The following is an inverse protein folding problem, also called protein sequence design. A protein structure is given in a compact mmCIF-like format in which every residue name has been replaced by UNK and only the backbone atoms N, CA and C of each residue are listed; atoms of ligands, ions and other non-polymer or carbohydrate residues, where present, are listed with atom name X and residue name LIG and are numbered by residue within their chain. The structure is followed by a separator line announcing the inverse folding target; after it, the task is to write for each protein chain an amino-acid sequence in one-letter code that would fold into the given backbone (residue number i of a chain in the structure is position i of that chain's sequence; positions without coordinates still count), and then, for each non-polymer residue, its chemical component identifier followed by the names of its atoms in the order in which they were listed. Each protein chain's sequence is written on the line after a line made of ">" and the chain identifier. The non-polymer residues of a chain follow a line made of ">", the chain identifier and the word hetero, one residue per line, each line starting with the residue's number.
data_IF_629677220980
#
_entry.id   IF_629677220980
#
_cell.length_a   1.000
_cell.length_b   1.000
_cell.length_c   1.000
_cell.angle_alpha   90.00
_cell.angle_beta   90.00
_cell.angle_gamma   90.00
#
_symmetry.space_group_name_H-M   'P 1'
#
loop_
_entity.id
_entity.type
_entity.pdbx_description
1 polymer ?
#
# COMPACT_ATOMS: atom_id res chain seq x y z
N UNK A 1 -4.25 3.64 19.62
CA UNK A 1 -5.40 2.74 19.91
C UNK A 1 -5.39 1.03 20.17
N UNK A 2 -4.72 -0.16 20.83
CA UNK A 2 -4.81 -1.04 20.40
C UNK A 2 -5.45 -1.52 19.19
N UNK A 3 -6.70 -1.28 19.10
CA UNK A 3 -8.05 -1.56 18.37
C UNK A 3 -7.15 -1.43 17.20
N UNK A 4 -6.59 0.17 16.62
CA UNK A 4 -6.31 0.22 15.62
C UNK A 4 -5.09 -0.83 14.96
N UNK A 5 -4.11 -0.67 15.89
CA UNK A 5 -2.79 -1.79 15.49
C UNK A 5 -3.63 -3.03 15.32
N UNK A 6 -4.40 -3.84 15.83
CA UNK A 6 -5.00 -5.05 14.99
C UNK A 6 -5.79 -4.66 13.61
N UNK A 7 -6.21 -4.09 13.27
CA UNK A 7 -6.85 -3.77 12.30
C UNK A 7 -6.11 -3.44 11.06
N UNK A 8 -5.11 -2.37 11.43
CA UNK A 8 -3.70 -2.02 10.59
C UNK A 8 -2.82 -3.48 9.85
N UNK A 9 -2.87 -4.52 11.24
CA UNK A 9 -1.37 -5.57 11.45
C UNK A 9 -2.47 -6.39 10.00
N UNK A 10 -3.99 -6.33 10.31
CA UNK A 10 -4.79 -7.26 9.35
C UNK A 10 -4.72 -6.49 7.72
N UNK A 11 -5.51 -5.29 8.10
CA UNK A 11 -5.34 -5.01 6.45
C UNK A 11 -3.45 -4.94 5.23
N UNK A 12 -2.93 -4.85 6.36
CA UNK A 12 -1.43 -4.89 5.84
C UNK A 12 -0.63 -6.23 5.72
N UNK A 13 -1.34 -7.33 6.50
CA UNK A 13 -1.03 -8.91 6.49
C UNK A 13 -0.43 -9.44 4.68
N UNK A 14 -1.46 -9.06 4.03
CA UNK A 14 -1.67 -9.70 2.46
C UNK A 14 -0.52 -8.56 1.74
N UNK A 15 0.18 -7.64 2.09
CA UNK A 15 0.84 -6.34 1.33
C UNK A 15 2.59 -6.84 1.15
N UNK A 16 2.89 -8.28 0.89
CA UNK A 16 4.18 -8.31 0.90
C UNK A 16 3.89 -9.17 -0.30
N UNK A 17 5.38 -9.91 -0.97
CA UNK A 17 5.63 -10.85 -2.23
C UNK A 17 5.28 -11.89 -2.74
N UNK A 18 5.03 -12.51 -0.96
CA UNK A 18 4.54 -13.99 -0.67
C UNK A 18 3.17 -14.02 -1.01
N UNK A 19 2.23 -12.93 -0.40
CA UNK A 19 1.05 -13.10 -0.59
C UNK A 19 0.80 -12.20 -1.96
N UNK A 20 1.37 -11.22 -2.57
CA UNK A 20 1.10 -11.21 -3.87
C UNK A 20 2.38 -11.12 -4.85
N UNK A 21 2.53 -11.67 -5.60
CA UNK A 21 3.66 -12.09 -6.54
C UNK A 21 3.82 -11.03 -7.49
N UNK A 22 2.80 -10.01 -7.75
CA UNK A 22 2.73 -8.89 -8.52
C UNK A 22 3.67 -7.67 -8.06
N UNK A 23 3.86 -7.53 -7.18
CA UNK A 23 4.94 -6.64 -6.24
C UNK A 23 6.00 -5.92 -6.99
N UNK A 24 6.68 -7.20 -7.62
CA UNK A 24 7.92 -7.18 -8.66
C UNK A 24 7.89 -6.05 -9.60
N UNK A 25 6.57 -5.93 -9.91
CA UNK A 25 6.65 -4.84 -11.19
C UNK A 25 6.83 -4.01 -10.50
N UNK A 26 6.98 -3.80 -8.97
CA UNK A 26 7.57 -2.11 -8.53
C UNK A 26 8.81 -2.29 -8.47
N UNK A 27 10.03 -3.14 -8.70
CA UNK A 27 11.17 -2.74 -8.76
C UNK A 27 11.82 -1.82 -9.22
N UNK A 28 12.57 -0.78 -8.86
CA UNK A 28 13.24 0.30 -9.05
C UNK A 28 14.36 -0.20 -10.14
N UNK A 29 15.00 0.46 -11.14
CA UNK A 29 16.18 0.55 -11.93
C UNK A 29 17.17 -0.02 -11.02
N UNK A 30 17.84 -0.46 -10.80
CA UNK A 30 19.36 -1.83 -9.82
C UNK A 30 18.95 -1.44 -8.55
N UNK A 31 17.57 -1.66 -8.21
CA UNK A 31 17.21 -2.58 -6.50
C UNK A 31 17.04 -3.61 -7.06
N UNK A 32 17.43 -4.38 -6.10
CA UNK A 32 17.53 -5.99 -5.73
C UNK A 32 16.20 -6.31 -4.97
N UNK A 33 15.95 -7.65 -5.64
CA UNK A 33 14.26 -7.92 -5.19
C UNK A 33 14.51 -7.99 -3.22
N UNK A 34 15.29 -8.74 -3.10
CA UNK A 34 15.52 -8.66 -1.42
C UNK A 34 15.48 -7.31 -0.63
N UNK A 35 15.68 -6.11 -1.41
CA UNK A 35 15.01 -5.08 -0.57
C UNK A 35 14.36 -4.74 -0.95
N UNK A 36 13.32 -4.91 -1.87
CA UNK A 36 11.83 -5.05 -1.71
C UNK A 36 11.26 -5.50 -0.81
N UNK A 37 11.47 -6.62 -0.80
CA UNK A 37 11.58 -7.85 0.30
C UNK A 37 11.50 -7.36 1.61
N UNK A 38 12.26 -6.42 1.91
CA UNK A 38 12.62 -5.93 3.45
C UNK A 38 11.67 -4.69 3.53
N UNK A 39 11.12 -4.67 2.40
CA UNK A 39 10.35 -3.00 2.78
C UNK A 39 9.26 -3.21 3.92
N UNK A 40 8.94 -2.39 4.89
CA UNK A 40 7.94 -2.68 5.54
C UNK A 40 6.66 -2.36 4.78
N UNK A 41 5.38 -2.98 4.92
CA UNK A 41 3.98 -3.01 4.36
C UNK A 41 3.70 -1.58 3.93
N UNK A 42 3.95 -0.28 5.05
CA UNK A 42 3.85 0.88 4.52
C UNK A 42 4.28 1.78 3.49
N UNK A 43 5.76 1.25 3.11
CA UNK A 43 6.48 1.50 2.35
C UNK A 43 6.03 1.22 0.72
N UNK A 44 5.86 -0.24 0.14
CA UNK A 44 5.20 -1.03 -0.05
C UNK A 44 4.35 -0.42 -0.45
N UNK A 45 2.87 -0.61 0.59
CA UNK A 45 1.80 0.55 -0.21
C UNK A 45 2.26 2.03 -0.40
N UNK A 46 3.05 2.39 -0.20
CA UNK A 46 2.91 3.89 -0.41
C UNK A 46 3.80 3.86 -1.95
N UNK A 47 4.74 2.72 -2.60
CA UNK A 47 6.03 2.27 -3.58
C UNK A 47 4.56 1.63 -4.68
N UNK A 48 3.44 1.31 -4.07
CA UNK A 48 2.58 1.21 -4.90
C UNK A 48 1.35 2.12 -5.69
N UNK A 49 0.98 3.07 -5.15
CA UNK A 49 0.16 4.45 -5.20
C UNK A 49 1.76 4.86 -6.14
N UNK A 50 2.42 5.30 -5.83
CA UNK A 50 3.61 6.27 -6.41
C UNK A 50 4.26 5.34 -7.99
N UNK A 51 4.03 3.98 -8.28
CA UNK A 51 4.04 3.06 -9.35
C UNK A 51 3.07 3.93 -10.54
N UNK A 52 1.82 3.55 -9.55
CA UNK A 52 0.54 4.01 -10.15
C UNK A 52 0.25 5.25 -11.18
N UNK A 53 0.58 6.29 -9.58
CA UNK A 53 1.12 7.89 -10.16
C UNK A 53 2.11 7.74 -11.47
N UNK A 54 3.28 7.55 -11.50
CA UNK A 54 3.97 7.53 -12.60
C UNK A 54 3.33 7.02 -13.56
N UNK A 55 2.85 5.88 -13.80
CA UNK A 55 2.09 5.24 -14.81
C UNK A 55 1.30 6.00 -15.46
N UNK A 56 0.81 7.01 -14.77
CA UNK A 56 -0.31 7.60 -15.35
C UNK A 56 0.64 9.40 -16.02
N UNK A 57 2.07 9.05 -15.83
CA UNK A 57 2.58 10.66 -15.98
C UNK A 57 2.46 11.80 -15.18
N UNK A 58 1.59 11.35 -13.69
CA UNK A 58 1.78 12.28 -12.60
C UNK A 58 3.00 12.67 -12.48
N UNK A 59 2.87 14.11 -12.07
CA UNK A 59 4.12 14.66 -11.53
C UNK A 59 4.46 14.51 -9.86
N UNK A 60 3.38 14.57 -9.21
CA UNK A 60 3.91 14.62 -7.85
C UNK A 60 4.05 12.98 -7.12
N UNK A 61 4.84 12.48 -6.23
CA UNK A 61 4.90 11.48 -5.52
C UNK A 61 4.13 11.23 -4.46
N UNK A 62 3.57 10.78 -3.79
CA UNK A 62 3.02 11.06 -2.66
C UNK A 62 4.56 10.13 -1.65
N UNK A 63 4.93 10.98 -0.31
CA UNK A 63 5.59 10.73 0.59
C UNK A 63 5.30 10.53 1.87
N UNK A 64 3.73 11.10 2.28
CA UNK A 64 2.81 10.44 3.61
C UNK A 64 1.49 10.51 3.12
N UNK A 65 0.88 9.54 4.13
CA UNK A 65 -0.61 9.25 3.86
C UNK A 65 -1.43 9.93 4.46
N UNK A 66 -1.17 11.35 4.63
CA UNK A 66 -2.05 12.57 5.20
C UNK A 66 -2.02 13.59 4.43
N UNK A 67 -1.54 15.14 4.39
CA UNK A 67 -1.01 16.23 3.22
C UNK A 67 -1.51 16.00 2.23
N UNK A 68 -0.72 14.63 1.30
CA UNK A 68 -0.38 14.37 0.05
C UNK A 68 -1.65 13.77 -0.58
N UNK A 69 -2.48 13.30 0.30
CA UNK A 69 -3.71 12.88 -0.01
C UNK A 69 -5.21 13.35 -0.08
N UNK A 70 -4.88 14.94 0.88
CA UNK A 70 -5.78 15.36 0.95
C UNK A 70 -7.25 15.99 0.45
N UNK A 71 -6.42 16.42 -1.39
CA UNK A 71 -6.90 16.82 -2.08
C UNK A 71 -8.12 16.18 -3.23
N UNK A 72 -7.46 15.32 -2.78
CA UNK A 72 -8.09 13.63 -3.49
C UNK A 72 -7.23 13.31 -4.94
N UNK A 73 -6.67 14.49 -5.47
CA UNK A 73 -5.84 14.03 -6.90
C UNK A 73 -5.17 12.86 -7.24
N UNK A 74 -4.55 12.42 -6.04
CA UNK A 74 -3.79 11.36 -6.14
C UNK A 74 -4.94 9.99 -5.83
N UNK A 75 -5.83 10.12 -5.72
CA UNK A 75 -6.79 9.30 -5.25
C UNK A 75 -7.49 9.02 -6.34
N UNK A 76 -8.03 9.93 -7.29
CA UNK A 76 -8.75 9.93 -8.12
C UNK A 76 -8.10 9.66 -9.45
N UNK A 77 -6.51 9.77 -9.52
CA UNK A 77 -5.96 9.32 -10.61
C UNK A 77 -5.23 8.12 -10.27
N UNK A 78 -5.09 7.20 -8.72
CA UNK A 78 -5.15 5.88 -8.60
C UNK A 78 -6.12 5.57 -8.73
N UNK A 79 -7.56 5.44 -8.62
CA UNK A 79 -8.28 5.30 -9.10
C UNK A 79 -8.91 4.93 -10.47
N UNK A 80 -8.24 5.73 -11.43
CA UNK A 80 -8.64 5.22 -12.46
C UNK A 80 -7.15 4.35 -13.25
N UNK A 81 -6.56 4.11 -12.57
CA UNK A 81 -5.49 3.18 -13.10
C UNK A 81 -5.65 1.82 -12.52
N UNK A 82 -6.20 1.68 -11.20
CA UNK A 82 -6.74 0.32 -10.84
C UNK A 82 -7.52 -0.16 -11.05
N UNK A 83 -8.84 0.53 -11.53
CA UNK A 83 -10.11 0.25 -11.87
C UNK A 83 -10.51 -0.76 -13.10
N UNK A 84 -10.67 -2.44 -13.11
CA UNK A 84 -10.48 -3.02 -14.20
C UNK A 84 -11.46 -2.61 -15.13
N UNK A 85 -12.56 -1.93 -15.28
CA UNK A 85 -13.62 -1.88 -15.84
C UNK A 85 -13.39 -0.42 -15.84
N UNK A 86 -12.53 0.50 -16.21
CA UNK A 86 -12.32 1.58 -16.79
C UNK A 86 -13.50 2.59 -16.22
N UNK A 87 -14.12 2.88 -15.50
CA UNK A 87 -15.22 3.88 -15.12
C UNK A 87 -15.06 5.21 -14.08
N UNK A 88 -14.28 4.61 -13.27
CA UNK A 88 -13.09 5.54 -12.86
C UNK A 88 -12.68 7.22 -13.61
N UNK A 89 -12.84 8.20 -13.00
CA UNK A 89 -12.15 9.24 -14.16
C UNK A 89 -11.76 10.22 -12.97
N UNK A 90 -10.68 11.28 -14.09
CA UNK A 90 -10.62 12.18 -13.13
C UNK A 90 -11.18 13.48 -13.20
N UNK A 91 -12.40 13.92 -13.84
CA UNK A 91 -13.37 14.80 -14.30
C UNK A 91 -13.58 15.46 -12.84
N UNK A 92 -13.99 14.96 -11.90
CA UNK A 92 -14.18 15.55 -10.79
C UNK A 92 -13.33 16.40 -10.23
N UNK A 93 -11.83 16.04 -10.18
CA UNK A 93 -10.92 17.15 -9.79
C UNK A 93 -10.86 18.64 -10.04
N UNK A 94 -11.73 19.43 -11.54
CA UNK A 94 -12.29 20.37 -11.70
C UNK A 94 -13.02 20.89 -10.93
N UNK A 95 -13.33 20.25 -10.02
CA UNK A 95 -14.77 20.64 -8.59
C UNK A 95 -14.01 21.30 -7.68
N UNK A 96 -14.02 22.82 -7.74
CA UNK A 96 -13.23 23.45 -6.73
C UNK A 96 -13.99 22.98 -4.89
N UNK A 97 -14.81 22.05 -4.69
CA UNK A 97 -15.04 21.59 -3.82
C UNK A 97 -14.44 20.30 -3.13
N UNK A 98 -13.58 20.49 -2.05
CA UNK A 98 -12.74 19.18 -2.19
C UNK A 98 -13.54 17.90 -0.85
N UNK A 99 -14.63 18.74 -0.43
CA UNK A 99 -15.71 17.35 0.26
C UNK A 99 -16.27 16.31 -0.98
N UNK A 100 -17.01 17.35 -1.93
CA UNK A 100 -17.28 16.82 -2.74
C UNK A 100 -15.98 15.71 -3.95
N UNK A 101 -14.88 16.31 -3.85
CA UNK A 101 -13.99 15.21 -4.44
C UNK A 101 -13.65 13.98 -3.49
N UNK A 102 -13.51 14.06 -2.42
CA UNK A 102 -13.43 13.44 -1.40
C UNK A 102 -14.77 12.17 -1.66
N UNK A 103 -15.69 12.87 -1.60
CA UNK A 103 -16.98 12.07 -1.79
C UNK A 103 -16.90 10.94 -2.78
N UNK A 104 -16.78 11.50 -4.56
CA UNK A 104 -16.12 10.38 -5.18
C UNK A 104 -15.38 9.52 -5.21
N UNK A 105 -14.27 9.85 -4.39
CA UNK A 105 -13.05 8.91 -4.18
C UNK A 105 -14.42 7.91 -3.39
N UNK A 106 -14.50 7.92 -2.22
CA UNK A 106 -15.72 7.30 -0.98
C UNK A 106 -16.26 6.08 -1.86
N UNK A 107 -16.79 6.68 -2.84
CA UNK A 107 -18.00 6.70 -3.60
C UNK A 107 -17.27 4.95 -4.92
N UNK A 108 -16.22 5.52 -5.22
CA UNK A 108 -15.28 4.77 -6.40
C UNK A 108 -14.81 4.00 -5.32
N UNK A 109 -14.09 3.41 -4.48
CA UNK A 109 -13.71 2.74 -3.55
C UNK A 109 -14.83 1.79 -3.06
N UNK A 110 -15.80 2.32 -2.82
CA UNK A 110 -16.93 0.94 -2.68
C UNK A 110 -17.27 0.23 -3.77
N UNK A 111 -17.32 0.93 -5.27
CA UNK A 111 -17.35 -0.05 -6.82
C UNK A 111 -16.65 -0.99 -6.55
N UNK A 112 -14.92 -0.60 -6.26
CA UNK A 112 -13.74 -1.16 -6.26
C UNK A 112 -13.81 -2.63 -5.20
N UNK A 113 -14.89 -2.65 -4.38
CA UNK A 113 -15.26 -3.52 -3.10
C UNK A 113 -14.14 -3.58 -1.66
N UNK A 114 -13.58 -2.26 -2.09
CA UNK A 114 -12.93 -1.80 -0.79
C UNK A 114 -13.49 -1.89 0.57
N UNK A 115 -12.75 -3.05 1.30
CA UNK A 115 -13.36 -3.46 3.03
C UNK A 115 -13.43 -2.61 3.89
N UNK A 116 -12.52 -1.74 3.64
CA UNK A 116 -12.09 -0.47 4.70
C UNK A 116 -13.43 0.95 4.19
N UNK A 117 -13.60 1.97 4.73
CA UNK A 117 -14.43 2.31 4.74
C UNK A 117 -14.17 3.53 5.31
N UNK A 118 -13.94 4.71 4.57
CA UNK A 118 -13.38 6.61 4.94
C UNK A 118 -14.76 7.20 4.92
N UNK A 119 -14.73 8.40 5.45
CA UNK A 119 -15.87 8.94 5.17
C UNK A 119 -15.04 10.16 4.73
N UNK A 120 -15.34 11.16 3.70
CA UNK A 120 -14.95 12.40 2.51
C UNK A 120 -14.09 13.24 3.81
N UNK A 121 -14.84 13.28 4.44
CA UNK A 121 -14.40 14.95 5.95
C UNK A 121 -12.81 13.65 5.86
N UNK A 122 -12.51 12.80 6.23
CA UNK A 122 -11.14 12.18 6.94
C UNK A 122 -10.01 12.43 6.08
N UNK A 123 -10.57 12.43 4.89
CA UNK A 123 -9.29 13.00 3.45
C UNK A 123 -9.36 14.24 3.78
N UNK A 124 -10.03 14.93 3.90
CA UNK A 124 -9.97 16.18 3.45
C UNK A 124 -9.43 16.78 5.09
N UNK A 125 -9.26 15.76 6.09
CA UNK A 125 -8.98 16.38 7.32
C UNK A 125 -7.41 15.91 7.38
N UNK A 126 -6.80 14.65 6.29
CA UNK A 126 -5.53 14.27 6.29
C UNK A 126 -5.49 13.21 7.12
N UNK A 127 -6.41 12.76 7.45
CA UNK A 127 -6.50 11.44 8.58
C UNK A 127 -5.09 10.33 7.93
N UNK A 128 -4.01 10.81 8.45
CA UNK A 128 -2.99 9.45 8.31
C UNK A 128 -3.58 7.74 8.71
N UNK A 129 -4.06 7.21 9.71
CA UNK A 129 -4.55 6.03 9.47
C UNK A 129 -5.64 5.63 8.84
N UNK A 130 -6.39 6.44 8.80
CA UNK A 130 -7.91 6.13 7.72
C UNK A 130 -7.43 5.94 6.60
N UNK A 131 -6.56 7.22 6.04
CA UNK A 131 -6.04 7.30 4.62
C UNK A 131 -5.17 5.62 4.58
N UNK A 132 -4.30 5.56 5.35
CA UNK A 132 -3.22 4.09 4.96
C UNK A 132 -4.64 2.94 4.78
N UNK A 133 -5.25 3.09 5.79
CA UNK A 133 -6.41 1.80 5.96
C UNK A 133 -7.37 1.43 5.00
N UNK A 134 -7.52 2.61 4.40
CA UNK A 134 -7.94 2.89 2.94
C UNK A 134 -7.54 2.39 1.55
N UNK A 135 -6.01 2.65 1.76
CA UNK A 135 -5.33 2.40 0.47
C UNK A 135 -5.02 0.84 0.66
N UNK A 136 -4.95 0.86 1.99
CA UNK A 136 -4.53 -1.13 2.02
C UNK A 136 -5.43 -1.70 1.43
N UNK A 137 -6.89 -1.48 2.14
CA UNK A 137 -8.21 -2.15 0.85
C UNK A 137 -8.31 -2.12 -0.16
N UNK A 138 -7.89 -0.70 -0.81
CA UNK A 138 -7.96 -0.65 -2.42
C UNK A 138 -6.95 -1.79 -2.98
N UNK A 139 -5.65 -1.53 -2.45
CA UNK A 139 -4.74 -2.45 -2.84
C UNK A 139 -5.17 -4.21 -2.64
N UNK A 140 -5.46 -4.57 -1.58
CA UNK A 140 -6.39 -5.85 -1.74
C UNK A 140 -7.17 -6.14 -2.70
N UNK A 141 -8.06 -5.26 -2.74
CA UNK A 141 -9.63 -5.61 -4.03
C UNK A 141 -8.93 -5.39 -4.88
N UNK A 142 -8.13 -4.78 -5.64
CA UNK A 142 -7.71 -4.08 -6.79
C UNK A 142 -6.19 -3.95 -7.09
N UNK A 143 -4.85 -4.59 -6.82
CA UNK A 143 -3.79 -4.41 -7.17
C UNK A 143 -3.43 -3.46 -8.14
N UNK A 144 -4.12 -3.85 -9.63
CA UNK A 144 -3.84 -3.18 -11.06
C UNK A 144 -2.52 -3.45 -11.31
N UNK A 145 -1.87 -4.59 -10.52
CA UNK A 145 -0.25 -4.81 -11.51
C UNK A 145 -0.54 -5.90 -12.76
N UNK A 146 -0.16 -5.53 -13.03
CA UNK A 146 0.07 -6.85 -14.38
C UNK A 146 0.89 -7.86 -14.22
N UNK A 147 0.83 -9.56 -14.99
CA UNK A 147 1.38 -10.71 -13.90
C UNK A 147 3.09 -10.18 -14.99
N UNK A 148 4.06 -10.49 -13.55
CA UNK A 148 5.27 -11.01 -14.15
C UNK A 148 5.69 -11.39 -14.94
N UNK A 149 6.55 -10.96 -16.45
CA UNK A 149 7.24 -11.34 -16.86
C UNK A 149 8.12 -12.31 -16.97
N UNK A 150 8.31 -13.25 -18.21
CA UNK A 150 9.29 -14.10 -17.85
C UNK A 150 10.74 -13.98 -17.21
N UNK A 151 11.15 -13.04 -17.18
CA UNK A 151 12.51 -13.07 -16.70
C UNK A 151 12.05 -12.49 -15.29
N UNK A 152 11.10 -11.47 -14.57
CA UNK A 152 10.87 -11.42 -13.11
C UNK A 152 10.20 -12.70 -12.85
N UNK A 153 9.65 -13.27 -13.25
CA UNK A 153 9.44 -15.16 -13.05
C UNK A 153 10.56 -15.73 -12.24
N UNK A 154 11.57 -15.06 -13.36
CA UNK A 154 12.85 -16.42 -13.12
C UNK A 154 13.48 -15.41 -11.96
N UNK A 155 13.74 -14.17 -11.60
CA UNK A 155 14.62 -13.41 -10.64
C UNK A 155 13.39 -14.27 -9.24
N UNK A 156 12.34 -14.48 -9.00
CA UNK A 156 11.43 -14.65 -8.37
C UNK A 156 11.78 -16.25 -7.72
N UNK A 157 12.40 -17.11 -8.47
CA UNK A 157 12.35 -18.51 -8.62
C UNK A 157 14.43 -18.14 -7.99
N UNK A 158 14.86 -17.83 -8.60
CA UNK A 158 15.92 -17.28 -8.18
C UNK A 158 16.06 -16.88 -6.51
N UNK A 159 15.56 -16.24 -6.09
CA UNK A 159 15.04 -16.38 -4.71
C UNK A 159 15.23 -17.46 -4.00
N UNK A 160 16.24 -17.51 -2.72
CA UNK A 160 16.25 -18.83 -2.15
C UNK A 160 14.90 -19.24 -1.68
N UNK A 161 14.60 -20.10 -1.94
CA UNK A 161 13.26 -20.47 -0.72
C UNK A 161 14.18 -20.23 0.55
N UNK A 162 13.49 -18.71 1.19
CA UNK A 162 13.91 -19.10 2.41
C UNK A 162 13.29 -20.59 3.18
N UNK A 163 14.72 -21.01 3.49
CA UNK A 163 14.24 -22.22 4.20
C UNK A 163 13.59 -21.49 5.51
N UNK A 164 12.60 -21.63 6.17
CA UNK A 164 11.21 -21.04 7.17
C UNK A 164 12.34 -20.61 8.57
N UNK A 165 13.26 -20.18 8.30
CA UNK A 165 13.99 -19.40 9.46
C UNK A 165 14.32 -18.37 9.87
N UNK A 166 13.56 -17.32 9.00
CA UNK A 166 13.33 -15.84 8.98
C UNK A 166 11.71 -15.79 9.63
N UNK A 167 11.32 -16.76 9.91
CA UNK A 167 10.11 -16.53 10.85
C UNK A 167 10.41 -17.67 11.94
N UNK A 168 11.27 -18.28 12.27
CA UNK A 168 11.62 -19.63 13.64
C UNK A 168 10.33 -18.58 14.46
N UNK A 169 9.72 -19.52 15.59
CA UNK A 169 9.43 -19.05 16.79
C UNK A 169 9.80 -18.14 17.73
N UNK A 170 11.61 -18.27 17.29
CA UNK A 170 12.36 -18.17 18.24
C UNK A 170 12.67 -16.51 17.87
N UNK A 171 12.90 -15.98 16.17
CA UNK A 171 12.37 -14.69 15.66
C UNK A 171 11.46 -13.92 16.21
N UNK A 172 10.32 -14.52 15.84
CA UNK A 172 8.81 -14.12 16.40
C UNK A 172 9.15 -13.81 17.90
N UNK A 173 9.21 -14.33 18.43
CA UNK A 173 9.01 -14.66 20.08
C UNK A 173 9.43 -12.83 20.50
N UNK A 174 11.46 -13.15 20.14
CA UNK A 174 12.13 -11.80 20.60
C UNK A 174 11.73 -10.43 19.76
N UNK A 175 11.39 -10.56 18.36
CA UNK A 175 10.84 -9.60 17.89
C UNK A 175 9.50 -8.58 18.73
N UNK A 176 8.84 -9.97 19.17
CA UNK A 176 7.63 -9.55 20.11
C UNK A 176 7.47 -9.01 21.29
N UNK A 177 8.91 -9.59 21.49
CA UNK A 177 9.64 -8.95 23.39
C UNK A 177 9.96 -8.04 23.02
N UNK A 178 11.10 -7.73 21.75
CA UNK A 178 11.68 -5.75 21.50
C UNK A 178 10.35 -4.99 21.55
N UNK A 179 10.02 -5.28 20.94
CA UNK A 179 8.77 -4.12 20.67
C UNK A 179 7.90 -3.90 21.61
N UNK A 180 7.53 -4.97 22.81
CA UNK A 180 6.98 -4.50 24.00
C UNK A 180 7.83 -4.22 24.86
N UNK A 181 9.23 -3.86 24.53
CA UNK A 181 9.90 -2.95 25.90
C UNK A 181 9.75 -1.52 25.57
N UNK A 182 9.16 -0.78 24.77
CA UNK A 182 8.55 0.15 24.53
C UNK A 182 10.07 1.10 24.16
N UNK A 183 11.17 0.21 23.22
CA UNK A 183 11.69 0.90 22.15
C UNK A 183 11.95 1.80 21.25
N UNK A 184 12.34 3.19 20.98
CA UNK A 184 12.00 3.98 19.69
C UNK A 184 12.31 3.56 18.52
N UNK A 185 12.82 2.66 18.57
CA UNK A 185 12.93 2.29 17.23
C UNK A 185 11.94 0.56 16.85
N UNK A 186 10.61 0.71 16.33
CA UNK A 186 10.24 -0.90 15.89
C UNK A 186 10.87 -1.45 15.07
N UNK A 187 11.31 -2.89 15.75
CA UNK A 187 11.93 -3.74 15.05
C UNK A 187 11.29 -4.60 14.09
N UNK A 188 11.24 -4.72 12.84
CA UNK A 188 10.81 -5.59 11.77
C UNK A 188 11.40 -6.73 11.50
N UNK A 189 12.71 -6.84 11.56
CA UNK A 189 13.55 -7.99 11.43
C UNK A 189 14.87 -8.40 12.67
N UNK A 190 14.64 -9.24 13.05
CA UNK A 190 16.00 -9.62 14.15
C UNK A 190 16.90 -9.61 13.79
N UNK A 191 17.26 -10.25 12.51
CA UNK A 191 19.04 -10.35 12.02
C UNK A 191 19.43 -9.07 11.39
N UNK A 192 18.59 -7.49 11.21
CA UNK A 192 19.39 -6.86 10.44
C UNK A 192 19.37 -5.81 11.93
#
# INVERSE_FOLDING_TARGET
>A
CLVWQMVKMTLLSNINLKACPFLVRMLQSGEDLEALLKLPPEKLLMRWVNYHLEQAGHKKRITNFGPDLKDSDVYCTLLKQIDPERLATTTILSNSDLLARAAYVVQQGGRLQSEFHIQPLDIVKANEKLNLGFLAALFNASPGLDPPVEEELKLMAELPEEEDAGDSREERAFRMWLNSLGIETYVNNLYD
#
